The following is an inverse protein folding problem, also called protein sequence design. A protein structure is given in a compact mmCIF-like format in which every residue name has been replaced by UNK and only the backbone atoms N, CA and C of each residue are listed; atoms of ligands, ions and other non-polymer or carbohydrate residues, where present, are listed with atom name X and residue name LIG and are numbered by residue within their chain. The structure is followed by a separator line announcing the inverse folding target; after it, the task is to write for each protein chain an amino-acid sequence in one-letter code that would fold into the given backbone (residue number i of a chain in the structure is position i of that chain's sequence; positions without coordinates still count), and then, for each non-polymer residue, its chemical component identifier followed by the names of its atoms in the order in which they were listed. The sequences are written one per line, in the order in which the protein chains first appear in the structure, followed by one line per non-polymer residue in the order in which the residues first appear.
data_IF_871088485888
#
_entry.id   IF_871088485888
#
_cell.length_a   1.000
_cell.length_b   1.000
_cell.length_c   1.000
_cell.angle_alpha   90.00
_cell.angle_beta   90.00
_cell.angle_gamma   90.00
#
_symmetry.space_group_name_H-M   'P 1'
#
loop_
_entity.id
_entity.type
_entity.pdbx_description
1 polymer ?
#
# COMPACT_ATOMS: atom_id res chain seq x y z
N UNK A 1 20.64 20.77 45.24
CA UNK A 1 20.10 19.57 45.40
C UNK A 1 19.03 19.40 44.51
N UNK A 2 19.07 18.67 43.67
CA UNK A 2 17.80 18.63 42.91
C UNK A 2 16.53 17.67 43.63
N UNK A 3 15.34 17.77 43.60
CA UNK A 3 14.35 16.86 43.63
C UNK A 3 13.91 15.88 42.93
N UNK A 4 14.19 14.92 43.92
CA UNK A 4 13.67 14.12 42.59
C UNK A 4 12.85 13.79 41.46
N UNK A 5 11.38 14.82 42.13
CA UNK A 5 10.32 14.85 40.62
C UNK A 5 10.71 16.01 39.98
N UNK A 6 11.94 16.59 39.76
CA UNK A 6 12.49 17.65 38.28
C UNK A 6 13.17 16.31 37.73
N UNK A 7 13.91 15.05 38.52
CA UNK A 7 14.65 14.27 37.80
C UNK A 7 13.80 13.33 36.61
N UNK A 8 12.20 12.81 37.67
CA UNK A 8 11.13 11.97 36.76
C UNK A 8 10.72 12.83 35.19
N UNK A 9 10.70 14.13 35.72
CA UNK A 9 10.08 15.56 34.67
C UNK A 9 11.19 15.65 33.27
N UNK A 10 12.40 15.59 33.96
CA UNK A 10 13.46 15.77 32.53
C UNK A 10 13.48 14.43 31.96
N UNK A 11 13.71 13.35 32.85
CA UNK A 11 13.83 11.75 32.24
C UNK A 11 12.55 11.49 31.26
N UNK A 12 10.98 11.92 31.49
CA UNK A 12 9.88 11.96 30.44
C UNK A 12 10.46 12.60 29.78
N UNK A 13 10.78 13.98 29.62
CA UNK A 13 11.06 14.84 28.69
C UNK A 13 11.42 14.19 27.06
N UNK A 14 13.09 13.66 27.77
CA UNK A 14 13.86 13.33 27.08
C UNK A 14 13.59 12.20 26.49
N UNK A 15 12.89 10.96 26.82
CA UNK A 15 12.78 9.75 26.64
C UNK A 15 11.55 9.83 25.44
N UNK A 16 10.62 11.21 25.82
CA UNK A 16 9.83 11.58 24.76
C UNK A 16 10.12 12.42 23.35
N UNK A 17 11.36 13.01 23.59
CA UNK A 17 11.70 13.25 22.20
C UNK A 17 12.57 11.92 21.53
N UNK A 18 12.94 11.27 22.07
CA UNK A 18 13.93 10.07 21.12
C UNK A 18 13.13 9.26 20.45
N UNK A 19 11.86 9.14 21.18
CA UNK A 19 10.50 8.35 20.01
C UNK A 19 10.33 9.19 18.90
N UNK A 20 10.88 10.43 18.51
CA UNK A 20 9.92 11.33 17.56
C UNK A 20 10.68 11.35 16.25
N UNK A 21 11.74 10.78 15.87
CA UNK A 21 12.24 10.83 14.47
C UNK A 21 13.10 9.75 14.48
N UNK A 22 12.90 8.72 14.18
CA UNK A 22 13.56 7.33 13.36
C UNK A 22 14.14 7.68 12.12
N UNK A 23 15.02 7.85 11.42
CA UNK A 23 14.96 7.55 9.75
C UNK A 23 14.82 6.34 9.41
N UNK A 24 13.47 6.60 8.76
CA UNK A 24 12.73 5.58 7.99
C UNK A 24 13.49 4.75 7.26
N UNK A 25 14.61 3.88 7.43
CA UNK A 25 15.15 3.16 6.47
C UNK A 25 14.73 1.62 6.03
N UNK A 26 13.38 1.54 6.50
CA UNK A 26 12.74 0.37 6.05
C UNK A 26 12.88 0.34 4.08
N UNK A 27 13.04 -0.43 3.30
CA UNK A 27 13.12 -0.80 1.81
C UNK A 27 11.70 -0.89 1.74
N UNK A 28 10.94 -0.17 1.59
CA UNK A 28 9.07 -0.38 2.04
C UNK A 28 8.85 -0.57 0.13
N UNK A 29 8.73 -1.25 -0.34
CA UNK A 29 8.14 -0.91 -1.85
C UNK A 29 6.28 -1.15 -1.54
N UNK A 30 5.47 -0.54 -1.94
CA UNK A 30 3.86 -0.59 -1.58
C UNK A 30 3.51 -1.43 -2.65
N UNK A 31 4.19 -1.75 -3.61
CA UNK A 31 3.76 -2.75 -4.45
C UNK A 31 4.18 -4.68 -4.80
N UNK A 32 5.44 -4.42 -3.39
CA UNK A 32 5.55 -5.76 -3.24
C UNK A 32 4.84 -6.15 -2.25
N UNK A 33 4.28 -6.28 -1.17
CA UNK A 33 3.33 -6.72 -0.44
C UNK A 33 2.07 -7.47 -1.10
N UNK A 34 1.70 -6.14 -1.88
CA UNK A 34 0.47 -6.72 -2.67
C UNK A 34 0.33 -7.74 -3.74
N UNK A 35 1.95 -7.85 -4.62
CA UNK A 35 1.70 -8.39 -5.94
C UNK A 35 2.11 -10.01 -4.80
N UNK A 36 2.96 -9.91 -4.03
CA UNK A 36 2.54 -11.09 -2.88
C UNK A 36 1.78 -11.84 -2.88
N UNK A 37 0.37 -11.09 -2.33
CA UNK A 37 -0.51 -11.16 -1.66
C UNK A 37 -0.93 -12.25 -3.11
N UNK A 38 -1.25 -11.42 -4.32
CA UNK A 38 -2.25 -12.00 -5.27
C UNK A 38 -1.34 -12.69 -6.08
N UNK A 39 -0.52 -13.21 -6.06
CA UNK A 39 0.75 -14.12 -6.44
C UNK A 39 0.53 -16.05 -5.49
N UNK A 40 0.86 -15.62 -4.86
CA UNK A 40 1.54 -16.47 -3.56
C UNK A 40 0.20 -17.17 -2.55
N UNK A 41 -0.54 -16.08 -2.11
CA UNK A 41 -1.59 -16.45 -1.27
C UNK A 41 -3.11 -16.83 -1.87
N UNK A 42 -3.58 -16.09 -2.95
CA UNK A 42 -4.85 -16.41 -3.22
C UNK A 42 -5.17 -17.14 -4.71
N UNK A 43 -6.09 -18.28 -4.28
CA UNK A 43 -6.58 -18.74 -5.35
C UNK A 43 -6.63 -18.29 -6.52
N UNK A 44 -7.14 -18.69 -8.05
CA UNK A 44 -7.37 -18.23 -8.92
C UNK A 44 -8.62 -17.73 -8.86
N UNK A 45 -9.88 -18.38 -8.33
CA UNK A 45 -10.92 -17.80 -8.18
C UNK A 45 -10.95 -16.52 -7.29
N UNK A 46 -10.00 -16.60 -6.15
CA UNK A 46 -10.65 -15.24 -5.28
C UNK A 46 -9.31 -13.96 -6.66
N UNK A 47 -8.37 -14.57 -7.53
CA UNK A 47 -8.00 -13.42 -8.28
C UNK A 47 -8.91 -13.20 -9.26
N UNK A 48 -10.23 -13.51 -9.57
CA UNK A 48 -11.16 -13.70 -10.60
C UNK A 48 -11.90 -12.73 -10.01
N UNK A 49 -12.52 -12.68 -8.43
CA UNK A 49 -13.55 -12.19 -7.59
C UNK A 49 -12.70 -10.85 -7.64
N UNK A 50 -11.58 -10.43 -6.93
CA UNK A 50 -10.84 -9.40 -6.91
C UNK A 50 -10.59 -8.77 -7.96
N UNK A 51 -10.16 -8.82 -9.53
CA UNK A 51 -10.30 -8.33 -10.11
C UNK A 51 -11.94 -7.62 -10.86
N UNK A 52 -12.78 -8.47 -10.61
CA UNK A 52 -14.17 -8.48 -11.05
C UNK A 52 -14.40 -7.11 -10.23
N UNK A 53 -14.02 -7.35 -8.75
CA UNK A 53 -14.72 -6.23 -7.71
C UNK A 53 -13.85 -5.09 -8.03
N UNK A 54 -13.05 -4.83 -8.56
CA UNK A 54 -11.99 -4.05 -8.84
C UNK A 54 -12.68 -2.83 -10.00
N UNK A 55 -12.95 -4.06 -11.24
CA UNK A 55 -13.39 -3.31 -12.41
C UNK A 55 -14.77 -2.99 -11.97
N UNK A 56 -16.26 -3.49 -11.36
CA UNK A 56 -17.00 -3.18 -11.19
C UNK A 56 -17.52 -1.45 -9.98
N UNK A 57 -15.97 -1.07 -9.41
CA UNK A 57 -16.16 0.17 -8.87
C UNK A 57 -15.28 0.75 -9.45
N UNK A 58 -14.39 0.34 -10.82
CA UNK A 58 -13.50 1.37 -11.62
C UNK A 58 -14.54 1.83 -12.62
N UNK A 59 -15.37 1.35 -13.34
CA UNK A 59 -16.04 1.09 -14.78
C UNK A 59 -16.58 2.50 -14.84
N UNK A 60 -17.02 3.22 -14.47
CA UNK A 60 -17.76 4.25 -13.83
C UNK A 60 -16.45 5.69 -13.75
N UNK A 61 -15.33 5.38 -13.06
CA UNK A 61 -14.59 6.08 -13.09
C UNK A 61 -14.03 6.50 -14.21
N UNK A 62 -13.35 8.24 -14.35
CA UNK A 62 -12.46 8.72 -15.83
C UNK A 62 -11.31 8.36 -15.96
N UNK A 63 -11.65 7.84 -17.60
CA UNK A 63 -10.40 7.33 -17.93
C UNK A 63 -8.83 7.80 -17.60
N UNK A 64 -8.73 8.38 -17.19
CA UNK A 64 -7.24 8.89 -16.60
C UNK A 64 -7.08 8.14 -15.45
N UNK A 65 -8.42 8.10 -14.81
CA UNK A 65 -7.98 7.17 -13.09
C UNK A 65 -8.40 5.77 -14.04
N UNK A 66 -9.02 5.30 -14.56
CA UNK A 66 -8.86 3.89 -14.98
C UNK A 66 -7.41 3.86 -15.46
N UNK A 67 -6.84 4.19 -16.25
CA UNK A 67 -5.69 4.42 -16.75
C UNK A 67 -4.52 4.01 -15.26
N UNK A 68 -3.88 5.30 -14.49
CA UNK A 68 -3.05 5.15 -13.60
C UNK A 68 -3.66 4.06 -12.72
N UNK A 69 -5.02 3.82 -12.14
CA UNK A 69 -4.97 2.39 -11.53
C UNK A 69 -4.75 1.34 -12.06
N UNK A 70 -4.75 0.92 -13.41
CA UNK A 70 -4.62 -0.40 -13.61
C UNK A 70 -2.70 -0.21 -14.21
N UNK A 71 -2.09 0.77 -14.13
CA UNK A 71 -0.77 0.87 -14.14
C UNK A 71 -0.20 0.82 -12.66
N UNK A 72 -0.89 0.97 -11.64
CA UNK A 72 -0.82 0.80 -10.06
C UNK A 72 -0.60 -0.81 -9.97
N UNK A 73 -1.88 -1.31 -10.53
CA UNK A 73 -1.57 -2.67 -10.18
C UNK A 73 -0.61 -3.25 -10.97
N UNK A 74 -0.38 -2.87 -12.00
CA UNK A 74 1.02 -3.26 -13.04
C UNK A 74 2.09 -3.56 -11.98
N UNK A 75 2.77 -2.72 -11.38
CA UNK A 75 3.75 -2.15 -10.43
C UNK A 75 3.80 -3.33 -9.40
N UNK A 76 2.29 -3.57 -8.61
CA UNK A 76 2.15 -4.79 -8.20
C UNK A 76 2.38 -6.38 -8.57
N UNK A 77 1.81 -6.33 -9.73
CA UNK A 77 2.15 -7.44 -10.90
C UNK A 77 1.49 -7.46 -11.93
N UNK A 78 2.65 -7.70 -13.18
CA UNK A 78 1.94 -7.63 -14.50
C UNK A 78 0.98 -8.41 -14.82
N UNK A 79 0.71 -9.54 -15.00
CA UNK A 79 -0.62 -9.59 -15.02
C UNK A 79 -1.43 -9.37 -14.62
N UNK A 80 -1.67 -8.90 -13.02
CA UNK A 80 -2.86 -8.20 -12.38
C UNK A 80 -3.33 -6.77 -12.84
N UNK A 81 -2.53 -6.17 -13.48
CA UNK A 81 -2.63 -4.94 -14.14
C UNK A 81 -3.34 -5.14 -15.59
N UNK A 82 -2.65 -5.86 -16.01
CA UNK A 82 -3.23 -6.38 -17.48
C UNK A 82 -4.66 -6.98 -17.56
N UNK A 83 -4.91 -7.79 -16.27
CA UNK A 83 -6.91 -8.73 -16.16
C UNK A 83 -7.44 -7.81 -16.08
N UNK A 84 -6.88 -6.33 -14.94
CA UNK A 84 -7.99 -5.24 -14.66
C UNK A 84 -7.81 -4.15 -16.46
N UNK A 85 -6.94 -3.86 -16.71
CA UNK A 85 -7.05 -2.88 -18.25
C UNK A 85 -7.98 -3.72 -19.59
N UNK A 86 -7.48 -4.98 -19.23
CA UNK A 86 -8.18 -5.85 -20.29
C UNK A 86 -9.85 -5.88 -19.79
N UNK A 87 -10.36 -5.73 -18.40
CA UNK A 87 -11.57 -6.06 -18.06
C UNK A 87 -12.19 -4.47 -18.34
N UNK A 88 -11.40 -3.66 -18.43
CA UNK A 88 -11.89 -2.08 -18.42
C UNK A 88 -11.84 -1.51 -20.13
N UNK A 89 -11.25 -2.05 -20.88
CA UNK A 89 -11.37 -2.25 -22.60
C UNK A 89 -9.88 -0.99 -22.64
N UNK A 90 -8.99 -1.07 -22.06
CA UNK A 90 -8.07 0.10 -21.74
C UNK A 90 -6.78 -0.19 -22.32
N UNK A 91 -6.24 0.16 -23.27
CA UNK A 91 -4.56 -0.03 -23.07
C UNK A 91 -3.69 0.48 -22.18
N UNK A 92 -2.92 -0.26 -22.20
CA UNK A 92 -1.59 -0.61 -20.73
C UNK A 92 -0.74 -0.28 -21.16
#
# INVERSE_FOLDING_TARGET
MIRREELILTLLHVTSAKLRARPYTHPNSDFVQRGKLCRKVMTEMDREHLIGNTVAHLCNANKDIQLRQARIFRKAGPEYGQRVAQSLGIPL
#
